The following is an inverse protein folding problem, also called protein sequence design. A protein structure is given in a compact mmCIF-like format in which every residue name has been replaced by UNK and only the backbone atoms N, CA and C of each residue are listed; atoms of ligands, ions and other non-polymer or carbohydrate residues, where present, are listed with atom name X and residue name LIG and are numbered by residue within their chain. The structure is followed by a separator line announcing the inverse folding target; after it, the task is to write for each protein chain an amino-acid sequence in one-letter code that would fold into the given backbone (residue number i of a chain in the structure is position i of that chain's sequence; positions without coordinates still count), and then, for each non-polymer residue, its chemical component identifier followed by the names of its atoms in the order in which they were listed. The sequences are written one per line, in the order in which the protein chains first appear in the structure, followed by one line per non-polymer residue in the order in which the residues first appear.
data_IF_626297354446
#
_entry.id   IF_626297354446
#
_cell.length_a   1.000
_cell.length_b   1.000
_cell.length_c   1.000
_cell.angle_alpha   90.00
_cell.angle_beta   90.00
_cell.angle_gamma   90.00
#
_symmetry.space_group_name_H-M   'P 1'
#
loop_
_entity.id
_entity.type
_entity.pdbx_description
1 polymer ?
#
# COMPACT_ATOMS: atom_id res chain seq x y z
N UNK A 1 -8.37 -12.19 -19.17
CA UNK A 1 -7.46 -10.91 -18.75
C UNK A 1 -7.41 -10.22 -18.03
N UNK A 2 -6.79 -10.52 -16.87
CA UNK A 2 -6.50 -9.72 -15.47
C UNK A 2 -6.39 -8.44 -15.85
N UNK A 3 -7.17 -7.50 -16.26
CA UNK A 3 -6.57 -5.89 -16.27
C UNK A 3 -5.51 -5.54 -15.53
N UNK A 4 -4.40 -5.05 -15.46
CA UNK A 4 -2.59 -4.72 -14.40
C UNK A 4 -3.41 -3.41 -13.74
N UNK A 5 -4.41 -2.42 -15.03
CA UNK A 5 -4.60 -1.41 -14.50
C UNK A 5 -5.52 -1.20 -14.08
N UNK A 6 -6.69 -2.30 -13.23
CA UNK A 6 -7.87 -1.61 -11.73
C UNK A 6 -6.55 -1.86 -10.66
N UNK A 7 -5.83 -1.43 -10.32
CA UNK A 7 -4.84 -1.65 -8.98
C UNK A 7 -4.78 -0.40 -8.51
N UNK A 8 -5.19 -0.26 -7.10
CA UNK A 8 -5.45 1.31 -6.67
C UNK A 8 -3.95 1.51 -6.35
N UNK A 9 -3.51 1.85 -7.01
CA UNK A 9 -1.92 2.44 -6.80
C UNK A 9 -2.09 3.69 -6.20
N UNK A 10 -1.58 4.09 -4.51
CA UNK A 10 -1.54 5.48 -4.53
C UNK A 10 -0.32 6.10 -3.59
N UNK A 11 -0.13 7.06 -3.43
CA UNK A 11 1.13 7.44 -2.47
C UNK A 11 1.61 6.81 -1.31
N UNK A 12 2.80 7.03 -0.23
CA UNK A 12 3.36 6.57 0.63
C UNK A 12 1.91 7.21 1.59
N UNK A 13 2.11 8.80 1.57
CA UNK A 13 1.12 9.27 2.40
C UNK A 13 -0.48 9.03 2.10
N UNK A 14 -0.75 8.90 0.94
CA UNK A 14 -2.49 8.26 0.85
C UNK A 14 -2.38 6.65 1.36
N UNK A 15 -1.62 5.63 0.81
CA UNK A 15 -1.90 4.61 2.04
C UNK A 15 -2.17 4.99 3.77
N UNK A 16 -1.30 5.78 4.10
CA UNK A 16 -1.22 5.90 5.63
C UNK A 16 -2.07 6.09 5.81
N UNK A 17 -2.92 7.19 4.90
CA UNK A 17 -4.29 7.82 5.56
C UNK A 17 -5.67 6.23 5.89
N UNK A 18 -5.56 5.64 4.24
CA UNK A 18 -6.36 4.46 3.83
C UNK A 18 -6.39 3.47 5.07
N UNK A 19 -4.69 3.28 5.34
CA UNK A 19 -4.56 2.27 6.04
C UNK A 19 -4.59 2.48 7.83
N UNK A 20 -5.07 4.21 7.72
CA UNK A 20 -4.69 4.10 9.10
C UNK A 20 -3.51 3.69 10.14
N UNK A 21 -1.97 3.96 9.73
CA UNK A 21 -0.73 4.12 9.79
C UNK A 21 0.01 4.91 9.89
N UNK A 22 1.34 5.05 9.76
CA UNK A 22 2.16 6.09 9.88
C UNK A 22 2.71 6.00 8.37
N UNK A 23 3.28 6.66 7.42
CA UNK A 23 4.17 6.87 6.47
C UNK A 23 5.49 6.14 6.86
N UNK A 24 6.18 6.16 8.05
CA UNK A 24 7.29 5.69 8.52
C UNK A 24 6.30 3.84 8.50
N UNK A 25 5.64 3.45 8.72
CA UNK A 25 5.11 1.83 9.00
C UNK A 25 4.73 1.51 7.46
N UNK A 26 4.14 2.08 6.79
CA UNK A 26 4.04 2.03 4.90
C UNK A 26 5.21 1.74 4.73
N UNK A 27 6.67 2.13 5.09
CA UNK A 27 7.51 2.16 4.50
C UNK A 27 8.07 0.64 5.09
N UNK A 28 8.27 0.53 6.01
CA UNK A 28 8.64 -0.43 7.40
C UNK A 28 7.74 -1.73 6.33
N UNK A 29 6.52 -1.48 5.89
CA UNK A 29 6.10 -2.92 5.14
C UNK A 29 6.20 -3.03 4.16
N UNK A 30 6.50 -2.26 3.19
CA UNK A 30 7.42 -2.15 1.77
C UNK A 30 8.61 -3.01 1.87
N UNK A 31 9.29 -2.65 2.90
CA UNK A 31 10.68 -2.75 3.01
C UNK A 31 10.47 -4.43 3.19
N UNK A 32 9.61 -4.98 4.41
CA UNK A 32 9.78 -6.41 4.53
C UNK A 32 8.94 -7.30 3.21
N UNK A 33 8.65 -6.47 2.33
CA UNK A 33 7.97 -7.05 1.08
C UNK A 33 6.06 -7.25 1.39
N UNK A 34 6.09 -6.86 2.48
CA UNK A 34 4.56 -6.91 2.68
C UNK A 34 3.64 -6.34 2.16
N UNK A 35 3.78 -5.37 1.31
CA UNK A 35 3.17 -4.34 0.75
C UNK A 35 4.06 -4.29 -0.84
N UNK A 36 3.15 -4.32 -1.58
CA UNK A 36 3.26 -3.87 -3.21
C UNK A 36 3.61 -2.84 -3.35
N UNK A 37 4.79 -2.56 -4.24
CA UNK A 37 5.29 -1.19 -4.37
C UNK A 37 5.80 -1.38 -5.65
N UNK A 38 5.48 0.23 -6.59
CA UNK A 38 6.82 0.26 -7.81
C UNK A 38 6.51 1.93 -7.79
N UNK A 39 7.73 2.12 -8.80
CA UNK A 39 8.21 3.67 -8.85
C UNK A 39 7.59 4.33 -10.22
N UNK A 40 6.96 5.25 -10.16
CA UNK A 40 5.92 5.66 -11.02
C UNK A 40 6.70 7.21 -10.89
N UNK A 41 6.83 7.93 -12.08
CA UNK A 41 7.39 9.23 -12.38
C UNK A 41 8.54 9.55 -10.81
N UNK A 42 9.60 8.74 -10.73
CA UNK A 42 9.74 9.03 -10.05
C UNK A 42 8.99 9.07 -8.43
N UNK A 43 8.26 8.37 -8.10
CA UNK A 43 7.65 8.36 -6.86
C UNK A 43 7.52 7.04 -6.81
N UNK A 44 7.22 6.59 -4.92
CA UNK A 44 6.92 5.66 -4.59
C UNK A 44 5.45 5.47 -4.44
N UNK A 45 4.99 4.74 -5.01
CA UNK A 45 3.56 4.17 -5.14
C UNK A 45 3.39 2.81 -4.49
N UNK A 46 2.28 2.93 -3.52
CA UNK A 46 2.18 1.21 -2.74
C UNK A 46 0.94 1.11 -3.33
N UNK A 47 0.37 -0.03 -3.65
CA UNK A 47 -0.67 -0.91 -3.33
C UNK A 47 -1.49 -1.26 -2.23
N UNK A 48 -2.49 -0.44 -1.55
CA UNK A 48 -2.59 -0.40 -0.25
C UNK A 48 -3.59 -1.43 -0.05
N UNK A 49 -3.02 -2.58 0.41
CA UNK A 49 -3.76 -3.67 0.74
C UNK A 49 -4.29 -3.48 2.23
N UNK A 50 -6.10 -2.79 2.10
CA UNK A 50 -6.78 -2.88 3.42
C UNK A 50 -6.94 -4.41 3.69
N UNK A 51 -5.91 -4.73 4.74
CA UNK A 51 -5.68 -5.88 5.54
C UNK A 51 -6.95 -5.53 6.38
N UNK A 52 -8.21 -6.58 6.18
CA UNK A 52 -9.77 -6.64 6.41
C UNK A 52 -9.09 -7.60 7.74
N UNK A 53 -8.30 -7.22 8.65
CA UNK A 53 -8.15 -8.24 10.55
C UNK A 53 -9.15 -7.69 10.74
N UNK A 54 -10.61 -8.36 10.63
CA UNK A 54 -11.70 -8.87 11.54
C UNK A 54 -10.70 -8.94 12.42
N UNK A 55 -10.86 -8.03 13.90
CA UNK A 55 -10.63 -9.19 15.00
C UNK A 55 -11.17 -10.27 15.01
N UNK A 56 -10.56 -11.35 14.69
CA UNK A 56 -11.20 -12.93 15.24
C UNK A 56 -10.93 -12.71 16.44
N UNK A 57 -12.02 -12.57 16.87
CA UNK A 57 -12.87 -13.20 18.61
C UNK A 57 -13.12 -14.08 18.96
#
# INVERSE_FOLDING_TARGET
MIDLDDRDWCTVGDAAKRMAITEAAVRDLVDRRALRATFMYGVLHVEPAIVNTMPTT
#
